data_IF_668873193661
#
_entry.id   IF_668873193661
#
_cell.length_a   1.000
_cell.length_b   1.000
_cell.length_c   1.000
_cell.angle_alpha   90.00
_cell.angle_beta   90.00
_cell.angle_gamma   90.00
#
_symmetry.space_group_name_H-M   'P 1'
#
loop_
_entity.id
_entity.type
_entity.pdbx_description
1 polymer ?
#
# COMPACT_ATOMS: atom_id res chain seq x y z
N UNK A 1 -6.30 2.38 4.42
CA UNK A 1 -5.95 2.03 3.18
C UNK A 1 -6.68 2.87 1.82
N UNK A 2 -7.80 3.22 1.90
CA UNK A 2 -8.55 3.76 0.52
C UNK A 2 -7.88 4.96 0.67
N UNK A 3 -8.11 5.52 1.69
CA UNK A 3 -7.07 7.27 2.00
C UNK A 3 -5.63 7.49 1.61
N UNK A 4 -4.99 6.59 1.58
CA UNK A 4 -3.97 6.02 1.47
C UNK A 4 -3.58 5.87 0.18
N UNK A 5 -4.45 5.07 -0.92
CA UNK A 5 -4.34 5.01 -2.19
C UNK A 5 -4.50 5.96 -2.87
N UNK A 6 -5.11 6.91 -2.26
CA UNK A 6 -5.62 8.27 -3.02
C UNK A 6 -4.97 9.82 -2.66
N UNK A 7 -4.15 9.62 -1.48
CA UNK A 7 -3.66 10.78 -0.87
C UNK A 7 -2.54 10.37 -1.73
N UNK A 8 -1.85 11.91 -1.86
CA UNK A 8 -0.71 12.10 -2.88
C UNK A 8 -0.19 13.46 -2.21
N UNK A 9 1.56 13.10 -2.78
CA UNK A 9 2.78 14.05 -1.87
C UNK A 9 3.70 13.97 -0.84
N UNK A 10 4.46 14.56 -0.18
CA UNK A 10 5.22 14.01 0.84
C UNK A 10 5.02 13.96 2.19
N UNK A 11 5.13 12.97 2.62
CA UNK A 11 4.95 12.73 4.39
C UNK A 11 5.50 14.03 4.97
N UNK A 12 4.96 13.92 6.26
CA UNK A 12 5.63 15.41 7.24
C UNK A 12 7.16 14.23 7.78
N UNK A 13 7.79 14.92 8.16
CA UNK A 13 8.63 14.36 9.77
C UNK A 13 10.07 14.91 8.88
N UNK A 14 10.32 16.43 7.62
CA UNK A 14 11.30 16.89 7.27
C UNK A 14 12.20 15.59 6.54
N UNK A 15 11.90 14.61 6.08
CA UNK A 15 12.71 13.33 5.12
C UNK A 15 12.41 13.35 4.15
N UNK A 16 11.47 14.12 3.62
CA UNK A 16 10.73 14.29 2.25
C UNK A 16 10.45 13.23 1.50
N UNK A 17 9.48 12.21 2.10
CA UNK A 17 9.43 10.87 1.94
C UNK A 17 8.05 11.06 0.82
N UNK A 18 8.55 11.26 -0.58
CA UNK A 18 7.46 10.85 -1.17
C UNK A 18 6.01 9.60 -1.20
N UNK A 19 5.26 10.15 -1.35
CA UNK A 19 3.94 8.79 -0.91
C UNK A 19 3.68 8.12 -2.49
N UNK A 20 3.49 6.98 -2.38
CA UNK A 20 3.62 5.85 -3.35
C UNK A 20 2.94 4.80 -3.40
N UNK A 21 2.00 5.15 -2.48
CA UNK A 21 0.66 3.73 -2.58
C UNK A 21 -0.46 4.39 -4.10
N UNK A 22 -1.08 5.80 -4.19
CA UNK A 22 -1.73 6.02 -5.01
C UNK A 22 -1.31 6.08 -6.54
N UNK A 23 -0.04 6.35 -6.44
CA UNK A 23 0.67 5.47 -7.61
C UNK A 23 0.51 4.56 -8.34
N UNK A 24 0.93 3.38 -7.44
CA UNK A 24 1.00 2.12 -6.95
C UNK A 24 -0.19 1.35 -7.42
N UNK A 25 -1.11 2.13 -7.07
CA UNK A 25 -2.60 1.50 -6.38
C UNK A 25 -3.46 2.26 -8.11
N UNK A 26 -3.06 3.09 -9.09
CA UNK A 26 -3.22 3.75 -10.44
C UNK A 26 -2.17 2.75 -11.53
N UNK A 27 -1.34 1.88 -11.21
CA UNK A 27 -0.56 1.84 -12.06
C UNK A 27 -1.14 -0.06 -11.86
N UNK A 28 -1.57 -0.36 -11.34
CA UNK A 28 -2.29 -1.63 -10.85
C UNK A 28 -3.86 -1.75 -11.27
N UNK A 29 -4.40 -1.40 -11.21
CA UNK A 29 -5.71 -0.79 -11.89
C UNK A 29 -6.12 -0.32 -13.34
N UNK A 30 -4.85 0.24 -13.96
CA UNK A 30 -5.03 0.12 -15.23
C UNK A 30 -4.40 -0.99 -16.27
N UNK A 31 -3.59 -2.36 -15.48
CA UNK A 31 -2.76 -3.01 -16.22
C UNK A 31 -3.73 -4.51 -15.38
N UNK A 32 -5.12 -4.42 -15.66
CA UNK A 32 -5.69 -5.64 -14.84
C UNK A 32 -5.56 -7.35 -15.56
N UNK A 33 -4.75 -7.39 -16.84
CA UNK A 33 -4.29 -8.45 -17.53
C UNK A 33 -3.25 -9.36 -16.72
N UNK A 34 -2.21 -8.19 -16.30
CA UNK A 34 -0.97 -8.73 -15.78
C UNK A 34 -1.60 -9.26 -14.27
N UNK A 35 -2.66 -8.93 -13.62
CA UNK A 35 -2.99 -9.39 -12.25
C UNK A 35 -3.40 -10.94 -12.51
N UNK A 36 -4.22 -11.04 -13.72
CA UNK A 36 -4.50 -12.43 -13.77
C UNK A 36 -3.59 -13.54 -14.34
N UNK A 37 -2.08 -13.53 -14.64
CA UNK A 37 -1.10 -13.88 -15.30
C UNK A 37 0.08 -14.45 -14.39
N UNK A 38 0.41 -12.98 -13.68
CA UNK A 38 1.61 -13.41 -12.52
C UNK A 38 1.22 -13.49 -11.10
N UNK A 39 2.09 -15.00 -10.09
CA UNK A 39 1.55 -14.81 -8.67
C UNK A 39 2.44 -13.74 -8.14
N UNK A 40 3.32 -12.89 -8.40
CA UNK A 40 4.01 -11.71 -8.39
C UNK A 40 3.26 -10.40 -8.09
N UNK A 41 1.78 -10.50 -9.25
CA UNK A 41 1.17 -9.40 -8.73
C UNK A 41 0.07 -9.20 -7.57
N UNK A 42 -0.34 -10.55 -6.88
CA UNK A 42 -0.50 -10.57 -5.72
C UNK A 42 0.46 -9.88 -4.67
N UNK A 43 1.71 -10.13 -4.52
CA UNK A 43 2.44 -9.13 -4.13
C UNK A 43 2.40 -7.91 -4.38
N UNK A 44 2.71 -7.25 -5.50
CA UNK A 44 2.44 -6.04 -6.03
C UNK A 44 0.98 -5.65 -4.98
N UNK A 45 -0.43 -6.18 -4.68
CA UNK A 45 -1.74 -5.82 -4.32
C UNK A 45 -1.07 -5.86 -2.89
N UNK A 46 -0.38 -6.47 -2.00
CA UNK A 46 0.18 -6.52 -0.57
C UNK A 46 0.67 -5.07 -0.50
N UNK A 47 1.69 -5.34 -1.03
CA UNK A 47 3.01 -4.43 -1.17
C UNK A 47 2.20 -2.75 -1.39
N UNK A 48 1.19 -2.51 -2.19
CA UNK A 48 0.40 -1.61 -1.89
C UNK A 48 -0.48 -1.13 -0.72
N UNK A 49 -1.06 -2.22 -0.16
CA UNK A 49 -2.06 -2.28 0.90
C UNK A 49 -1.00 -1.51 1.90
N UNK A 50 -0.08 -2.49 2.30
CA UNK A 50 1.10 -2.25 3.43
C UNK A 50 1.56 -0.82 3.52
N UNK A 51 1.92 0.02 1.96
CA UNK A 51 2.10 1.14 1.76
C UNK A 51 1.05 2.19 2.16
N UNK A 52 -0.51 2.02 1.52
CA UNK A 52 -0.94 2.73 1.90
C UNK A 52 -1.62 2.87 3.46
N UNK A 53 -1.42 1.95 3.96
CA UNK A 53 -1.43 1.99 6.02
C UNK A 53 -0.31 2.89 6.45
N UNK A 54 1.08 2.36 6.16
CA UNK A 54 2.39 3.24 6.25
C UNK A 54 2.13 4.48 6.05
N UNK A 55 1.38 4.85 4.78
CA UNK A 55 1.96 6.59 4.57
C UNK A 55 0.82 7.35 5.19
N UNK A 56 -0.30 6.80 5.92
CA UNK A 56 -1.52 7.30 5.93
C UNK A 56 -1.46 7.31 8.09
N UNK A 57 -0.22 6.55 8.53
CA UNK A 57 0.10 6.49 9.76
C UNK A 57 1.06 7.56 9.82
N UNK A 58 2.18 7.64 8.84
CA UNK A 58 3.07 8.75 8.91
C UNK A 58 2.37 10.00 8.67
N UNK A 59 1.40 10.36 8.43
CA UNK A 59 0.80 11.50 7.62
C UNK A 59 0.15 11.90 8.94
N UNK A 60 -0.11 11.28 10.23
CA UNK A 60 -0.80 11.56 11.65
C UNK A 60 -2.42 11.17 11.27
N UNK A 61 -2.67 10.19 10.58
CA UNK A 61 -4.34 9.68 10.32
C UNK A 61 -4.66 8.84 11.38
N UNK A 62 -5.94 8.91 11.43
CA UNK A 62 -6.38 8.44 12.83
C UNK A 62 -5.39 6.61 13.07
N UNK A 63 -4.75 6.78 13.40
CA UNK A 63 -3.66 5.37 14.06
C UNK A 63 -5.00 4.19 13.83
N UNK A 64 -4.33 3.25 13.25
CA UNK A 64 -4.90 1.64 13.24
C UNK A 64 -3.68 0.94 13.55
N UNK A 65 -3.52 0.73 14.50
CA UNK A 65 -2.36 -0.38 14.86
C UNK A 65 -2.38 -1.36 14.36
N UNK A 66 -1.55 -1.94 12.73
CA UNK A 66 -1.47 -3.18 12.34
C UNK A 66 -0.29 -2.94 12.06
N UNK A 67 0.19 -4.49 11.58
CA UNK A 67 1.36 -5.25 12.12
C UNK A 67 2.63 -4.43 12.03
N UNK A 68 3.44 -3.98 12.85
CA UNK A 68 4.90 -4.17 12.48
C UNK A 68 5.51 -3.17 11.39
N UNK A 69 6.29 -2.10 11.99
CA UNK A 69 7.05 -0.98 11.17
C UNK A 69 8.20 -1.61 9.97
N UNK A 70 8.19 -3.03 9.57
CA UNK A 70 8.97 -3.30 8.01
C UNK A 70 8.82 -4.76 7.92
N UNK A 71 7.89 -5.76 8.63
CA UNK A 71 7.50 -7.22 8.12
C UNK A 71 6.21 -7.52 8.45
N UNK A 72 5.12 -6.87 8.68
CA UNK A 72 4.02 -8.02 8.90
C UNK A 72 3.02 -7.70 7.69
N UNK A 73 2.94 -9.06 6.95
CA UNK A 73 2.03 -9.03 6.06
C UNK A 73 1.78 -10.28 4.95
N UNK A 74 2.17 -11.03 5.27
CA UNK A 74 2.09 -12.66 5.73
C UNK A 74 0.72 -13.10 5.37
N UNK A 75 -0.17 -13.08 4.50
CA UNK A 75 -1.32 -13.60 4.47
C UNK A 75 -2.56 -13.37 5.11
N UNK A 76 -3.59 -13.18 4.51
CA UNK A 76 -5.07 -14.10 4.04
C UNK A 76 -5.13 -13.81 2.86
N UNK A 77 -4.86 -15.02 1.55
CA UNK A 77 -5.88 -15.11 0.79
C UNK A 77 -5.60 -16.45 0.02
N UNK A 78 -5.48 -17.82 0.93
CA UNK A 78 -6.17 -19.03 0.35
C UNK A 78 -7.55 -19.64 1.40
N UNK A 79 -8.66 -18.78 0.84
CA UNK A 79 -9.41 -19.56 1.16
C UNK A 79 -10.31 -19.48 -0.42
N UNK A 80 -10.23 -20.42 -1.27
CA UNK A 80 -10.88 -21.61 -0.66
C UNK A 80 -9.80 -22.49 -0.04
#
# INVERSE_FOLDING_TARGET
VSAGCRNEGILPGGLKVKRRAAALHHQLCSHPEAALRDALSVLDWVNLYALAVNEENANGGRVVTAPTNGAAGIIPAVLH
#
